data_IF_095303197417
#
_entry.id   IF_095303197417
#
_cell.length_a   1.000
_cell.length_b   1.000
_cell.length_c   1.000
_cell.angle_alpha   90.00
_cell.angle_beta   90.00
_cell.angle_gamma   90.00
#
_symmetry.space_group_name_H-M   'P 1'
#
loop_
_entity.id
_entity.type
_entity.pdbx_description
1 polymer ?
#
# COMPACT_ATOMS: atom_id res chain seq x y z
N UNK A 1 9.05 -4.98 15.06
CA UNK A 1 8.78 -6.20 14.25
C UNK A 1 8.49 -6.01 12.95
N UNK A 2 9.64 -6.78 12.00
CA UNK A 2 9.87 -6.55 10.39
C UNK A 2 8.32 -7.86 10.43
N UNK A 3 7.65 -7.02 9.03
CA UNK A 3 6.36 -7.91 8.68
C UNK A 3 6.56 -9.04 8.10
N UNK A 4 6.11 -9.90 8.39
CA UNK A 4 6.51 -11.57 7.80
C UNK A 4 6.40 -11.90 6.86
N UNK A 5 6.87 -12.72 5.83
CA UNK A 5 6.21 -13.03 4.57
C UNK A 5 5.33 -14.28 5.12
N UNK A 6 4.49 -14.25 4.89
CA UNK A 6 3.38 -16.22 5.43
C UNK A 6 3.96 -16.95 4.08
N UNK A 7 4.08 -17.75 3.67
CA UNK A 7 4.21 -18.54 2.89
C UNK A 7 3.14 -19.95 3.38
N UNK A 8 1.98 -20.48 2.64
CA UNK A 8 1.75 -21.71 2.47
C UNK A 8 1.74 -22.67 1.87
N UNK A 9 2.20 -23.52 2.03
CA UNK A 9 2.38 -24.86 0.74
C UNK A 9 1.31 -26.00 1.19
N UNK A 10 0.68 -26.66 0.15
CA UNK A 10 -0.28 -27.74 -0.41
C UNK A 10 0.65 -27.96 -1.01
N UNK A 11 0.04 -29.15 -1.47
CA UNK A 11 0.67 -30.56 -2.40
C UNK A 11 0.78 -29.99 -3.39
N UNK A 12 0.06 -29.55 -4.18
CA UNK A 12 0.44 -28.37 -6.09
C UNK A 12 0.16 -26.83 -6.03
N UNK A 13 0.26 -26.23 -4.64
CA UNK A 13 0.03 -24.94 -4.42
C UNK A 13 0.85 -24.27 -3.47
N UNK A 14 1.60 -23.25 -3.87
CA UNK A 14 2.20 -21.87 -2.92
C UNK A 14 2.07 -20.90 -2.63
N UNK A 15 1.38 -20.47 -2.06
CA UNK A 15 0.65 -18.97 -1.59
C UNK A 15 1.61 -18.15 -0.79
N UNK A 16 1.80 -17.04 -1.57
CA UNK A 16 3.09 -16.15 -0.74
C UNK A 16 2.28 -15.16 -0.36
N UNK A 17 2.40 -14.02 0.53
CA UNK A 17 2.09 -12.98 0.83
C UNK A 17 2.87 -12.55 1.66
N UNK A 18 3.20 -10.93 1.38
CA UNK A 18 4.43 -10.01 1.41
C UNK A 18 3.64 -8.78 1.45
N UNK A 19 3.53 -8.21 3.32
CA UNK A 19 2.97 -6.88 3.62
C UNK A 19 3.79 -5.82 2.67
N UNK A 20 3.01 -4.83 2.78
CA UNK A 20 3.68 -3.24 2.03
C UNK A 20 3.54 -2.26 3.22
N UNK A 21 4.73 -1.67 4.10
CA UNK A 21 4.60 -1.06 5.25
C UNK A 21 5.42 -0.07 4.53
N UNK A 22 4.32 1.52 4.52
CA UNK A 22 5.13 2.78 3.65
C UNK A 22 5.78 3.08 4.82
N UNK A 23 7.87 2.68 3.91
CA UNK A 23 8.89 2.90 4.90
C UNK A 23 9.20 4.39 4.48
N UNK A 24 8.94 4.89 3.15
CA UNK A 24 9.75 5.38 2.87
C UNK A 24 8.23 6.81 2.74
N UNK A 25 8.93 7.98 3.02
CA UNK A 25 8.38 9.50 3.24
C UNK A 25 7.48 9.67 1.93
N UNK A 26 8.09 9.14 0.72
CA UNK A 26 7.35 9.77 -0.69
C UNK A 26 6.42 8.88 -1.04
N UNK A 27 6.08 7.93 -0.23
CA UNK A 27 4.73 7.21 -0.64
C UNK A 27 3.72 8.37 -0.11
N UNK A 28 4.01 8.75 0.72
CA UNK A 28 2.96 10.39 1.89
C UNK A 28 2.76 10.93 0.61
N UNK A 29 3.29 11.45 -0.20
CA UNK A 29 2.95 11.95 -1.37
C UNK A 29 1.90 12.04 -2.02
N UNK A 30 1.57 10.74 -2.40
CA UNK A 30 0.06 10.41 -2.85
C UNK A 30 -1.11 9.73 -1.61
N UNK A 31 -0.19 8.82 -1.01
CA UNK A 31 -1.40 8.07 0.16
C UNK A 31 -0.97 8.84 1.62
N UNK A 32 -0.51 9.85 1.78
CA UNK A 32 -0.62 10.25 3.28
C UNK A 32 -2.09 11.48 3.43
N UNK A 33 -2.26 11.87 4.30
CA UNK A 33 -3.38 13.12 4.52
C UNK A 33 -3.39 14.42 3.93
N UNK A 34 -4.35 15.01 3.35
CA UNK A 34 -4.50 16.33 3.33
C UNK A 34 -3.42 16.77 2.95
N UNK A 35 -2.51 16.73 3.85
CA UNK A 35 -1.52 17.90 4.11
C UNK A 35 0.43 17.71 3.55
N UNK A 36 -0.17 16.36 3.08
CA UNK A 36 1.28 15.82 2.60
C UNK A 36 0.94 15.67 1.31
N UNK A 37 -0.24 15.25 0.67
CA UNK A 37 -0.28 15.52 -0.74
C UNK A 37 -0.35 17.20 -1.29
N UNK A 38 0.76 17.20 -2.32
CA UNK A 38 0.25 18.69 -3.37
C UNK A 38 -1.03 18.86 -3.79
N UNK A 39 -1.83 19.66 -3.40
CA UNK A 39 -3.38 19.79 -4.51
C UNK A 39 -3.26 19.51 -5.98
N UNK A 40 -2.38 20.07 -6.34
CA UNK A 40 -2.34 19.64 -7.96
C UNK A 40 -2.27 18.17 -8.16
N UNK A 41 -2.03 17.20 -7.27
CA UNK A 41 -1.62 15.98 -7.88
C UNK A 41 -3.48 15.46 -6.68
N UNK A 42 -3.44 15.76 -5.79
CA UNK A 42 -4.80 15.48 -4.80
C UNK A 42 -5.80 15.34 -5.70
N UNK A 43 -6.17 16.67 -6.36
CA UNK A 43 -6.96 17.27 -7.80
C UNK A 43 -6.67 16.18 -8.77
N UNK A 44 -5.48 16.04 -9.45
CA UNK A 44 -5.28 14.62 -10.67
C UNK A 44 -5.97 13.23 -10.24
N UNK A 45 -5.42 13.06 -8.84
CA UNK A 45 -5.62 11.60 -8.54
C UNK A 45 -7.19 11.82 -8.06
N UNK A 46 -7.98 12.56 -7.68
CA UNK A 46 -9.65 12.47 -7.77
C UNK A 46 -10.12 12.52 -8.94
N UNK A 47 -10.06 13.21 -9.85
CA UNK A 47 -10.27 12.92 -11.24
C UNK A 47 -10.22 11.47 -11.90
N UNK A 48 -8.69 11.03 -11.61
CA UNK A 48 -8.45 9.52 -12.04
C UNK A 48 -8.97 8.53 -11.52
N UNK A 49 -9.42 8.39 -10.39
CA UNK A 49 -9.85 7.46 -9.10
C UNK A 49 -10.61 8.48 -8.29
N UNK A 50 -12.39 8.30 -8.93
CA UNK A 50 -12.76 9.04 -7.45
C UNK A 50 -13.34 8.46 -6.28
N UNK A 51 -13.33 7.23 -5.95
CA UNK A 51 -13.19 6.28 -5.24
C UNK A 51 -12.32 5.93 -4.48
N UNK A 52 -10.84 6.24 -4.52
CA UNK A 52 -9.91 6.31 -4.33
C UNK A 52 -10.14 6.48 -2.63
N UNK A 53 -10.04 5.09 -2.28
CA UNK A 53 -9.22 4.90 -0.44
C UNK A 53 -8.18 4.62 -0.20
N UNK A 54 -7.08 4.79 -0.95
CA UNK A 54 -6.00 4.41 -0.42
C UNK A 54 -4.63 5.44 0.02
N UNK A 55 -5.70 6.75 0.81
CA UNK A 55 -4.79 7.76 1.57
C UNK A 55 -4.81 7.75 3.03
N UNK A 56 -4.61 9.10 3.17
CA UNK A 56 -4.88 8.88 5.03
C UNK A 56 -3.66 8.16 5.46
N UNK A 57 -2.58 7.83 5.30
CA UNK A 57 -1.79 6.79 6.00
C UNK A 57 -0.93 7.69 6.35
N UNK A 58 -0.41 7.27 7.24
CA UNK A 58 1.34 7.44 7.97
C UNK A 58 2.46 6.87 7.75
N UNK A 59 3.63 7.25 8.16
CA UNK A 59 4.68 6.71 7.86
C UNK A 59 4.73 5.16 9.01
N UNK A 60 5.23 4.01 8.07
CA UNK A 60 5.22 2.74 9.23
C UNK A 60 4.10 2.33 9.00
N UNK A 61 2.96 2.74 8.59
CA UNK A 61 1.51 1.97 8.49
C UNK A 61 1.52 0.71 7.51
N UNK A 62 1.04 -0.01 7.30
CA UNK A 62 -0.07 -1.16 6.61
C UNK A 62 -0.24 -0.76 5.28
N UNK A 63 0.16 -0.83 3.81
CA UNK A 63 -0.79 -0.12 3.14
C UNK A 63 -1.34 -1.50 2.42
N UNK A 64 -0.94 -2.49 2.45
CA UNK A 64 -1.52 -4.10 2.11
C UNK A 64 -0.55 -5.05 1.76
N UNK A 65 -0.54 -5.64 0.61
CA UNK A 65 0.44 -6.75 0.58
C UNK A 65 0.52 -6.88 -0.95
N UNK A 66 1.72 -7.78 -1.19
CA UNK A 66 1.97 -8.28 -2.72
C UNK A 66 1.16 -10.21 -2.06
N UNK A 67 0.77 -10.53 -3.14
CA UNK A 67 0.21 -11.82 -3.34
C UNK A 67 0.15 -12.82 -4.43
N UNK A 68 0.74 -13.98 -4.38
CA UNK A 68 1.21 -14.63 -5.52
C UNK A 68 0.43 -15.82 -5.19
N UNK A 69 0.66 -16.88 -6.13
CA UNK A 69 0.00 -18.04 -6.13
C UNK A 69 0.80 -18.89 -6.94
N UNK A 70 1.63 -19.96 -6.97
CA UNK A 70 2.27 -20.91 -7.38
C UNK A 70 2.21 -22.32 -7.73
#
# INVERSE_FOLDING_TARGET
>A
MAPYTIVLSKDKEVRILQPIILQNPTCLQCHGGPQDINPAVSKKIAELYPNDQAKGYKLGELRGAFSATW
#
